data_IF_244622442429
#
_entry.id   IF_244622442429
#
_cell.length_a   1.000
_cell.length_b   1.000
_cell.length_c   1.000
_cell.angle_alpha   90.00
_cell.angle_beta   90.00
_cell.angle_gamma   90.00
#
_symmetry.space_group_name_H-M   'P 1'
#
loop_
_entity.id
_entity.type
_entity.pdbx_description
1 polymer ?
#
# COMPACT_ATOMS: atom_id res chain seq x y z
N UNK A 1 -39.74 55.03 28.59
CA UNK A 1 -39.43 53.41 27.68
C UNK A 1 -38.18 53.28 27.50
N UNK A 2 -37.77 52.51 28.45
CA UNK A 2 -36.18 52.41 28.79
C UNK A 2 -36.20 50.75 28.18
N UNK A 3 -35.21 50.64 27.04
CA UNK A 3 -35.19 49.21 26.18
C UNK A 3 -34.13 48.51 26.85
N UNK A 4 -34.30 47.54 27.54
CA UNK A 4 -33.57 46.25 28.13
C UNK A 4 -32.82 45.87 26.93
N UNK A 5 -30.97 45.47 27.25
CA UNK A 5 -30.51 44.82 26.47
C UNK A 5 -30.63 43.31 26.36
N UNK A 6 -30.84 42.85 24.98
CA UNK A 6 -31.28 41.24 24.69
C UNK A 6 -29.95 40.31 24.99
N UNK A 7 -30.61 39.06 25.41
CA UNK A 7 -28.74 37.95 25.89
C UNK A 7 -28.11 38.01 24.61
N UNK A 8 -26.89 37.98 24.71
CA UNK A 8 -25.56 37.99 23.79
C UNK A 8 -25.73 36.72 23.26
N UNK A 9 -25.37 36.76 22.11
CA UNK A 9 -25.37 35.26 21.17
C UNK A 9 -24.33 34.77 21.71
N UNK A 10 -24.20 32.68 21.53
CA UNK A 10 -23.54 31.62 21.95
C UNK A 10 -21.97 31.99 20.89
N UNK A 11 -21.07 32.32 21.32
CA UNK A 11 -19.65 32.08 20.54
C UNK A 11 -19.40 30.85 20.29
N UNK A 12 -18.75 31.02 19.11
CA UNK A 12 -18.41 29.99 18.28
C UNK A 12 -17.76 28.56 19.07
N UNK A 13 -18.65 27.36 19.19
CA UNK A 13 -18.26 26.59 20.31
C UNK A 13 -16.86 25.83 19.60
N UNK A 14 -16.02 25.59 20.60
CA UNK A 14 -14.59 25.03 20.36
C UNK A 14 -14.87 23.69 19.75
N UNK A 15 -14.52 23.76 18.43
CA UNK A 15 -14.06 22.40 17.68
C UNK A 15 -13.46 21.48 18.65
N UNK A 16 -14.39 20.46 18.41
CA UNK A 16 -13.84 19.15 19.45
C UNK A 16 -11.82 18.83 19.64
N UNK A 17 -11.77 18.00 20.33
CA UNK A 17 -9.83 17.59 20.26
C UNK A 17 -9.69 16.82 18.96
N UNK A 18 -8.80 17.48 18.74
CA UNK A 18 -8.32 17.33 17.32
C UNK A 18 -7.32 15.73 17.76
N UNK A 19 -7.84 14.94 16.52
CA UNK A 19 -7.41 13.31 16.57
C UNK A 19 -6.15 12.82 17.54
N UNK A 20 -5.96 12.27 19.27
CA UNK A 20 -5.04 12.36 19.47
C UNK A 20 -4.20 11.12 19.49
N UNK A 21 -2.92 11.43 18.40
CA UNK A 21 -2.08 10.66 17.68
C UNK A 21 -1.10 11.02 16.94
N UNK A 22 0.47 10.25 16.38
CA UNK A 22 0.63 10.55 15.47
C UNK A 22 0.20 10.68 14.16
N UNK A 23 0.48 11.12 13.20
CA UNK A 23 0.63 11.04 11.70
C UNK A 23 1.53 10.09 11.11
N UNK A 24 0.76 9.18 10.50
CA UNK A 24 1.50 7.67 10.10
C UNK A 24 1.42 7.63 8.87
N UNK A 25 2.23 7.13 8.04
CA UNK A 25 2.11 6.68 6.85
C UNK A 25 2.74 5.04 6.63
N UNK A 26 1.98 4.30 6.44
CA UNK A 26 2.67 2.50 6.31
C UNK A 26 2.22 2.15 4.74
N UNK A 27 3.69 1.74 4.41
CA UNK A 27 4.28 1.69 3.36
C UNK A 27 4.25 0.04 2.73
N UNK A 28 3.11 -0.57 2.12
CA UNK A 28 3.17 -2.03 1.99
C UNK A 28 2.44 -2.09 0.96
N UNK A 29 1.93 -3.62 1.02
CA UNK A 29 0.86 -4.19 -0.19
C UNK A 29 0.39 -5.59 0.72
N UNK A 30 -0.60 -6.06 0.02
CA UNK A 30 -1.05 -7.15 0.67
C UNK A 30 -2.02 -7.62 2.03
N UNK A 31 -1.86 -8.71 2.78
CA UNK A 31 -2.59 -9.10 3.68
C UNK A 31 -1.59 -8.55 4.95
N UNK A 32 -0.66 -8.13 4.67
CA UNK A 32 0.46 -7.43 5.29
C UNK A 32 0.27 -5.99 5.58
N UNK A 33 0.02 -5.23 5.34
CA UNK A 33 -0.24 -3.94 5.07
C UNK A 33 -1.26 -3.81 5.63
N UNK A 34 -2.69 -4.82 5.32
CA UNK A 34 -4.20 -4.37 5.76
C UNK A 34 -4.03 -4.82 7.21
N UNK A 35 -3.10 -5.67 7.78
CA UNK A 35 -2.94 -5.78 9.34
C UNK A 35 -2.55 -4.77 9.64
N UNK A 36 -1.07 -4.47 9.67
CA UNK A 36 -0.74 -3.05 9.98
C UNK A 36 -1.43 -1.61 9.83
N UNK A 37 -2.37 -1.19 8.92
CA UNK A 37 -3.34 -0.56 8.85
C UNK A 37 -4.62 -0.84 9.91
N UNK A 38 -4.74 -1.85 10.23
CA UNK A 38 -5.86 -2.42 11.53
C UNK A 38 -4.89 -1.80 12.82
N UNK A 39 -3.68 -1.91 12.91
CA UNK A 39 -3.31 -2.12 14.03
C UNK A 39 -3.03 -0.51 14.05
N UNK A 40 -2.56 0.17 13.43
CA UNK A 40 -2.04 1.65 13.40
C UNK A 40 -3.59 2.43 13.47
N UNK A 41 -4.79 2.16 13.08
CA UNK A 41 -6.22 3.06 13.38
C UNK A 41 -6.79 3.20 14.49
N UNK A 42 -6.57 2.43 15.53
CA UNK A 42 -6.59 3.26 16.69
C UNK A 42 -5.74 4.25 17.11
N UNK A 43 -4.49 4.08 16.86
CA UNK A 43 -3.65 4.72 17.68
C UNK A 43 -3.13 6.55 16.83
N UNK A 44 -3.15 6.06 15.63
CA UNK A 44 -3.09 7.75 14.67
C UNK A 44 -3.92 8.24 14.52
N UNK A 45 -3.14 9.68 14.93
CA UNK A 45 -4.09 10.50 14.41
C UNK A 45 -4.72 10.93 12.66
N UNK A 46 -3.83 10.76 12.05
CA UNK A 46 -3.76 10.39 10.84
C UNK A 46 -3.14 9.47 10.48
N UNK A 47 -4.14 8.46 9.21
CA UNK A 47 -3.37 7.24 9.15
C UNK A 47 -3.51 7.60 7.14
N UNK A 48 -2.20 7.29 6.78
CA UNK A 48 -2.19 7.19 5.18
C UNK A 48 -1.77 5.76 4.64
N UNK A 49 -2.14 5.15 4.14
CA UNK A 49 -1.48 4.39 3.23
C UNK A 49 -1.25 4.50 2.29
N UNK A 50 0.12 3.99 1.58
CA UNK A 50 0.75 4.30 0.48
C UNK A 50 0.78 3.06 -0.22
N UNK A 51 0.34 2.37 -1.04
CA UNK A 51 0.14 1.20 -1.38
C UNK A 51 1.23 0.44 -2.75
N UNK A 52 1.44 -0.70 -2.78
CA UNK A 52 2.13 -1.35 -4.42
C UNK A 52 1.02 -1.24 -4.80
N UNK A 53 1.74 -0.55 -6.26
CA UNK A 53 0.90 -1.22 -7.69
C UNK A 53 1.55 -2.13 -8.48
N UNK A 54 2.49 -3.05 -8.00
CA UNK A 54 3.12 -3.75 -8.57
C UNK A 54 2.37 -5.21 -9.05
N UNK A 55 1.23 -5.45 -8.86
CA UNK A 55 0.45 -6.58 -8.56
C UNK A 55 0.09 -7.26 -9.93
N UNK A 56 0.46 -8.67 -10.31
CA UNK A 56 -0.30 -8.99 -11.87
C UNK A 56 -0.38 -10.31 -11.45
N UNK A 57 -1.03 -10.86 -10.20
CA UNK A 57 -1.69 -11.72 -9.77
C UNK A 57 -3.63 -11.79 -10.06
N UNK A 58 -3.95 -13.05 -9.93
CA UNK A 58 -5.20 -13.30 -10.09
C UNK A 58 -5.94 -12.36 -10.76
N UNK A 59 -7.08 -12.03 -10.28
CA UNK A 59 -8.11 -10.70 -10.36
C UNK A 59 -7.39 -9.31 -10.81
N UNK A 60 -6.16 -8.82 -9.87
CA UNK A 60 -5.65 -8.20 -10.57
C UNK A 60 -4.95 -7.67 -12.01
N UNK A 61 -3.75 -8.82 -11.71
CA UNK A 61 -3.60 -8.98 -12.78
C UNK A 61 -4.38 -9.47 -14.59
N UNK A 62 -5.43 -10.06 -14.11
CA UNK A 62 -6.10 -9.95 -15.85
C UNK A 62 -6.83 -8.90 -15.84
N UNK A 63 -7.56 -7.82 -15.02
CA UNK A 63 -7.71 -6.66 -14.91
C UNK A 63 -6.38 -5.46 -15.84
N UNK A 64 -5.30 -5.76 -14.91
CA UNK A 64 -4.76 -4.82 -15.53
C UNK A 64 -3.59 -5.06 -17.52
N UNK A 65 -4.29 -6.45 -17.86
CA UNK A 65 -3.96 -7.05 -19.02
C UNK A 65 -5.43 -6.64 -19.70
N UNK A 66 -6.16 -6.28 -19.58
CA UNK A 66 -7.09 -6.04 -20.23
C UNK A 66 -7.68 -4.27 -19.93
N UNK A 67 -6.82 -3.53 -19.06
CA UNK A 67 -7.57 -2.05 -18.55
C UNK A 67 -6.33 -1.01 -18.58
N UNK A 68 -6.14 -0.44 -19.14
CA UNK A 68 -4.79 0.57 -18.39
C UNK A 68 -5.38 1.29 -17.06
N UNK A 69 -5.68 0.59 -16.60
CA UNK A 69 -5.51 0.96 -14.64
C UNK A 69 -4.32 0.11 -14.11
N UNK A 70 -4.46 0.92 -12.66
CA UNK A 70 -3.47 0.28 -11.40
C UNK A 70 -4.22 -0.97 -11.34
N UNK A 71 -3.28 -2.18 -10.78
CA UNK A 71 -3.81 -3.03 -10.21
C UNK A 71 -4.48 -2.96 -8.72
N UNK A 72 -5.89 -3.24 -9.26
CA UNK A 72 -6.96 -3.17 -7.39
C UNK A 72 -6.51 -3.80 -6.74
N UNK A 73 -6.24 -4.94 -6.70
CA UNK A 73 -6.30 -5.67 -5.89
C UNK A 73 -5.87 -5.61 -4.30
N UNK A 74 -4.58 -5.20 -3.58
CA UNK A 74 -4.08 -4.85 -3.00
C UNK A 74 -4.60 -2.95 -2.38
N UNK A 75 -5.16 -1.86 -2.98
CA UNK A 75 -5.80 -0.34 -3.10
C UNK A 75 -6.75 -1.18 -2.58
N UNK A 76 -8.07 -2.03 -3.24
CA UNK A 76 -8.59 -2.36 -2.26
C UNK A 76 -8.34 -3.23 -1.01
N UNK A 77 -8.03 -3.90 -0.67
CA UNK A 77 -7.61 -4.23 0.63
C UNK A 77 -7.24 -3.22 1.73
N UNK A 78 -6.32 -2.64 1.02
CA UNK A 78 -6.30 -1.29 2.15
C UNK A 78 -7.50 -0.45 2.32
N UNK A 79 -8.70 -0.09 1.51
CA UNK A 79 -9.43 0.56 1.75
C UNK A 79 -10.51 -0.28 2.88
N UNK A 80 -10.57 -1.39 2.60
CA UNK A 80 -11.22 -2.56 3.40
C UNK A 80 -10.80 -2.98 4.97
N UNK A 81 -9.61 -2.48 5.16
CA UNK A 81 -9.11 -2.60 6.54
C UNK A 81 -9.02 -1.08 7.35
N UNK A 82 -9.20 -0.13 6.39
CA UNK A 82 -9.04 1.36 6.82
C UNK A 82 -10.74 1.70 7.26
N UNK A 83 -12.12 0.57 6.69
CA UNK A 83 -13.55 0.91 6.73
C UNK A 83 -13.90 1.24 7.67
N UNK A 84 -14.76 1.75 7.94
CA UNK A 84 -15.41 2.55 9.49
C UNK A 84 -16.00 1.28 10.22
N UNK A 85 -16.42 1.42 11.10
CA UNK A 85 -17.17 0.43 11.94
C UNK A 85 -18.36 0.39 12.25
N UNK A 86 -18.88 0.81 11.48
CA UNK A 86 -20.46 1.01 11.59
C UNK A 86 -21.13 -0.04 10.40
N UNK A 87 -22.49 -1.05 10.93
CA UNK A 87 -23.04 -1.98 10.57
C UNK A 87 -23.13 -2.11 8.78
N UNK A 88 -23.39 -0.73 8.05
CA UNK A 88 -23.33 -0.69 6.44
C UNK A 88 -22.23 -1.01 5.98
N UNK A 89 -21.30 0.04 6.89
CA UNK A 89 -19.81 0.10 6.31
C UNK A 89 -19.15 -0.74 6.09
N UNK A 90 -19.30 -1.57 7.11
CA UNK A 90 -18.83 -3.17 7.51
C UNK A 90 -19.35 -4.17 6.43
N UNK A 91 -20.69 -4.35 6.16
CA UNK A 91 -21.30 -4.69 4.94
C UNK A 91 -20.58 -4.64 3.28
N UNK A 92 -20.70 -3.72 3.31
CA UNK A 92 -20.04 -2.48 1.91
C UNK A 92 -18.15 -3.16 1.78
N UNK A 93 -17.72 -3.56 2.95
CA UNK A 93 -16.32 -3.28 3.34
C UNK A 93 -16.31 -5.24 2.45
N UNK A 94 -17.10 -5.99 3.84
CA UNK A 94 -17.04 -7.20 3.03
C UNK A 94 -17.50 -7.55 1.49
N UNK A 95 -18.57 -6.77 1.13
CA UNK A 95 -18.83 -6.78 -0.26
C UNK A 95 -18.08 -6.50 -1.15
N UNK A 96 -17.21 -5.90 -1.00
CA UNK A 96 -15.50 -5.21 -1.76
C UNK A 96 -15.01 -6.41 -1.73
N UNK A 97 -14.71 -7.10 -0.37
CA UNK A 97 -13.86 -8.33 -0.25
C UNK A 97 -14.41 -9.72 -0.77
N UNK A 98 -15.68 -9.71 -1.66
CA UNK A 98 -16.82 -10.56 -1.89
C UNK A 98 -15.89 -11.59 -3.38
N UNK A 99 -15.57 -12.51 -3.23
CA UNK A 99 -15.18 -13.07 -4.72
C UNK A 99 -16.27 -13.89 -5.44
N UNK A 100 -16.53 -13.29 -6.56
CA UNK A 100 -17.40 -13.93 -7.38
C UNK A 100 -17.19 -14.99 -7.85
N UNK A 101 -18.46 -16.15 -7.29
CA UNK A 101 -18.13 -17.33 -7.67
C UNK A 101 -19.06 -17.94 -9.76
N UNK A 102 -18.81 -19.15 -9.97
CA UNK A 102 -19.44 -19.11 -10.75
C UNK A 102 -18.33 -19.71 -11.95
N UNK A 103 -18.54 -19.96 -13.37
CA UNK A 103 -18.28 -19.92 -14.55
C UNK A 103 -18.06 -18.62 -14.69
N UNK A 104 -17.11 -18.37 -15.92
CA UNK A 104 -16.93 -17.16 -16.73
C UNK A 104 -16.01 -16.08 -16.68
N UNK A 105 -16.46 -14.63 -17.05
CA UNK A 105 -15.19 -13.81 -17.50
C UNK A 105 -15.36 -13.12 -15.70
N UNK A 106 -16.55 -13.19 -15.34
CA UNK A 106 -16.57 -12.54 -14.04
C UNK A 106 -16.08 -13.81 -12.75
N UNK A 107 -16.00 -15.20 -13.10
CA UNK A 107 -15.65 -15.97 -12.09
C UNK A 107 -14.33 -15.47 -11.40
N UNK A 108 -14.18 -15.86 -9.74
CA UNK A 108 -13.14 -15.15 -9.70
C UNK A 108 -12.85 -13.95 -9.35
N UNK A 109 -13.13 -12.73 -9.69
CA UNK A 109 -13.37 -11.35 -9.47
C UNK A 109 -13.89 -10.98 -8.14
N UNK A 110 -12.59 -10.39 -7.79
CA UNK A 110 -13.55 -9.80 -5.85
C UNK A 110 -14.25 -8.55 -6.81
N UNK A 111 -15.76 -8.49 -6.11
CA UNK A 111 -16.46 -7.19 -6.32
C UNK A 111 -15.66 -5.96 -6.02
N UNK A 112 -15.05 -5.51 -5.25
CA UNK A 112 -14.24 -4.41 -5.20
C UNK A 112 -13.24 -4.14 -6.20
N UNK A 113 -12.65 -4.83 -6.73
CA UNK A 113 -11.90 -4.71 -7.72
C UNK A 113 -12.48 -4.41 -9.43
N UNK A 114 -13.92 -4.66 -9.18
CA UNK A 114 -14.44 -4.10 -10.26
C UNK A 114 -15.31 -2.68 -10.28
N UNK A 115 -15.32 -2.56 -8.83
CA UNK A 115 -15.73 -1.22 -8.20
C UNK A 115 -14.75 -0.19 -8.43
N UNK A 116 -14.30 -0.20 -8.23
CA UNK A 116 -12.25 0.27 -7.88
C UNK A 116 -12.17 0.59 -9.81
N UNK A 117 -12.12 0.01 -10.09
CA UNK A 117 -11.62 -0.42 -12.06
C UNK A 117 -12.83 0.87 -12.53
N UNK A 118 -13.95 0.38 -11.76
CA UNK A 118 -14.90 1.40 -12.73
C UNK A 118 -15.00 2.96 -12.55
N UNK A 119 -14.55 2.66 -10.97
CA UNK A 119 -14.77 4.58 -10.39
C UNK A 119 -13.13 5.33 -11.16
N UNK A 120 -12.43 4.76 -10.98
CA UNK A 120 -10.94 4.71 -11.71
C UNK A 120 -11.49 5.42 -13.42
N UNK A 121 -12.23 4.81 -14.14
CA UNK A 121 -12.52 4.62 -15.45
C UNK A 121 -13.76 6.39 -15.46
N UNK A 122 -14.31 6.15 -14.66
CA UNK A 122 -15.25 7.41 -14.30
C UNK A 122 -14.76 8.55 -14.21
N UNK A 123 -13.47 8.20 -13.27
CA UNK A 123 -12.72 9.51 -13.15
C UNK A 123 -12.08 9.61 -14.39
N UNK A 124 -11.98 9.63 -15.39
CA UNK A 124 -10.60 9.39 -16.39
C UNK A 124 -9.11 9.04 -16.37
N UNK A 125 -9.43 7.95 -15.09
CA UNK A 125 -8.06 7.39 -15.23
C UNK A 125 -7.11 8.08 -13.89
N UNK A 126 -8.19 9.23 -13.30
CA UNK A 126 -7.38 9.29 -11.95
C UNK A 126 -7.90 8.12 -10.44
N UNK A 127 -6.78 7.68 -10.29
CA UNK A 127 -6.98 6.43 -9.24
C UNK A 127 -6.93 7.05 -7.92
N UNK A 128 -6.27 7.88 -7.84
CA UNK A 128 -6.42 9.00 -6.35
C UNK A 128 -7.80 9.63 -6.01
N UNK A 129 -8.37 9.89 -7.37
CA UNK A 129 -9.85 10.02 -6.73
C UNK A 129 -11.04 8.67 -7.16
N UNK A 130 -10.78 8.44 -7.72
CA UNK A 130 -11.48 6.75 -7.66
C UNK A 130 -11.45 6.35 -5.76
N UNK A 131 -9.94 6.16 -5.17
CA UNK A 131 -9.80 5.92 -4.09
C UNK A 131 -10.17 6.32 -2.78
N UNK A 132 -10.31 8.20 -3.08
CA UNK A 132 -11.25 8.67 -2.26
C UNK A 132 -12.66 8.74 -2.65
N UNK A 133 -13.24 8.27 -3.63
CA UNK A 133 -14.68 7.93 -3.13
C UNK A 133 -15.43 6.65 -3.02
N UNK A 134 -14.50 5.79 -2.76
CA UNK A 134 -14.39 4.85 -2.64
C UNK A 134 -14.19 4.43 -0.68
N UNK A 135 -13.17 5.27 -0.28
CA UNK A 135 -12.94 5.72 0.74
C UNK A 135 -14.30 6.43 1.62
N UNK A 136 -14.77 7.40 1.02
CA UNK A 136 -16.06 8.12 1.59
C UNK A 136 -17.39 6.97 1.49
N UNK A 137 -17.52 6.19 0.61
CA UNK A 137 -18.52 5.39 0.69
C UNK A 137 -18.38 4.32 1.98
N UNK A 138 -16.92 4.05 2.50
CA UNK A 138 -16.83 3.24 3.13
C UNK A 138 -16.67 3.61 4.29
N UNK A 139 -16.61 4.97 4.52
CA UNK A 139 -16.66 6.17 5.97
C UNK A 139 -14.85 5.77 6.81
N UNK A 140 -13.84 5.39 6.00
CA UNK A 140 -12.75 4.87 5.99
C UNK A 140 -11.55 6.07 6.90
N UNK A 141 -11.25 5.20 8.34
CA UNK A 141 -10.73 5.96 8.50
C UNK A 141 -9.06 6.51 8.45
N UNK A 142 -8.47 7.26 7.72
CA UNK A 142 -7.30 7.34 6.80
C UNK A 142 -7.56 7.00 5.69
N UNK A 143 -6.39 7.26 4.47
CA UNK A 143 -6.34 7.99 3.46
C UNK A 143 -5.47 6.40 2.59
N UNK A 144 -6.29 6.11 1.79
CA UNK A 144 -5.12 5.50 0.47
C UNK A 144 -4.86 6.17 -0.91
N UNK A 145 -3.73 5.75 -0.82
CA UNK A 145 -2.92 6.39 -2.10
C UNK A 145 -1.76 5.21 -2.75
N UNK A 146 -1.95 5.16 -3.95
CA UNK A 146 -0.42 4.54 -4.56
C UNK A 146 0.63 4.82 -4.37
N UNK A 147 1.46 3.68 -4.40
CA UNK A 147 2.83 4.20 -4.56
C UNK A 147 3.55 4.96 -6.09
N UNK A 148 2.46 4.73 -7.39
CA UNK A 148 3.04 5.31 -8.61
C UNK A 148 1.68 5.62 -8.92
N UNK A 149 1.39 6.18 -10.02
CA UNK A 149 0.41 6.87 -10.82
C UNK A 149 0.54 6.04 -11.95
N UNK A 150 1.40 5.00 -12.09
CA UNK A 150 1.11 4.17 -13.45
C UNK A 150 1.68 2.82 -12.78
N UNK A 151 1.10 1.72 -13.58
CA UNK A 151 1.57 0.22 -12.94
C UNK A 151 2.79 0.28 -13.08
N UNK A 152 2.89 -0.91 -12.25
CA UNK A 152 4.74 -1.35 -11.88
C UNK A 152 5.17 -2.35 -12.25
N UNK A 153 6.36 -2.89 -13.22
CA UNK A 153 6.80 -4.28 -13.07
C UNK A 153 7.81 -4.70 -12.46
N UNK A 154 7.78 -5.61 -11.68
CA UNK A 154 9.08 -6.23 -10.65
C UNK A 154 9.99 -7.03 -11.58
N UNK A 155 11.03 -6.78 -11.66
CA UNK A 155 11.83 -7.23 -12.38
C UNK A 155 13.21 -7.88 -11.57
N UNK A 156 13.58 -9.23 -11.51
CA UNK A 156 14.53 -10.08 -10.29
C UNK A 156 15.55 -10.58 -11.18
N UNK A 157 16.76 -10.18 -11.22
CA UNK A 157 17.91 -11.41 -11.42
C UNK A 157 18.10 -12.19 -9.91
N UNK A 158 17.70 -13.62 -10.16
CA UNK A 158 17.73 -14.55 -9.60
C UNK A 158 19.00 -15.53 -9.42
N UNK A 159 19.53 -16.14 -8.78
CA UNK A 159 20.80 -17.14 -8.49
C UNK A 159 20.23 -18.43 -7.98
N UNK A 160 20.34 -19.24 -9.14
CA UNK A 160 20.24 -20.65 -8.92
C UNK A 160 20.06 -21.26 -7.54
N UNK A 161 19.67 -22.24 -7.05
CA UNK A 161 19.64 -23.11 -5.47
C UNK A 161 20.68 -24.08 -6.30
N UNK A 162 20.46 -24.73 -7.51
CA UNK A 162 20.95 -25.61 -7.73
C UNK A 162 22.29 -25.60 -8.17
N UNK A 163 23.70 -26.35 -7.15
CA UNK A 163 24.47 -26.39 -8.49
C UNK A 163 25.29 -26.88 -8.97
N UNK A 164 24.22 -27.76 -9.79
CA UNK A 164 24.55 -28.65 -11.40
C UNK A 164 23.92 -27.30 -12.36
N UNK A 165 23.31 -26.66 -12.18
CA UNK A 165 22.40 -25.43 -13.17
C UNK A 165 23.41 -24.54 -13.48
N UNK A 166 23.44 -25.15 -15.37
CA UNK A 166 24.21 -24.45 -15.67
C UNK A 166 24.21 -23.08 -16.26
N UNK A 167 22.59 -22.57 -15.71
CA UNK A 167 22.58 -21.47 -15.70
C UNK A 167 22.23 -20.41 -14.40
N UNK A 168 23.88 -20.18 -13.87
CA UNK A 168 23.80 -19.64 -12.81
C UNK A 168 22.57 -18.57 -12.37
N UNK A 169 22.34 -18.06 -12.98
CA UNK A 169 21.61 -16.28 -13.28
C UNK A 169 20.49 -16.25 -14.17
N UNK A 170 19.10 -15.51 -13.84
CA UNK A 170 18.17 -15.60 -14.68
C UNK A 170 17.83 -13.83 -14.27
N UNK A 171 16.83 -13.64 -15.22
CA UNK A 171 15.46 -12.68 -15.16
C UNK A 171 14.63 -13.11 -15.19
N UNK A 172 13.79 -12.75 -13.77
CA UNK A 172 12.35 -13.32 -13.98
C UNK A 172 11.77 -11.23 -13.80
N UNK A 173 10.42 -11.55 -14.44
CA UNK A 173 9.39 -10.96 -14.31
C UNK A 173 8.23 -10.83 -13.91
N UNK A 174 7.46 -10.01 -12.82
CA UNK A 174 5.94 -10.13 -12.68
C UNK A 174 6.20 -10.71 -11.36
N UNK A 175 5.60 -10.16 -10.67
CA UNK A 175 5.33 -10.18 -8.91
C UNK A 175 5.11 -11.80 -8.22
N UNK A 176 4.15 -12.12 -9.24
CA UNK A 176 3.63 -13.88 -8.82
C UNK A 176 5.13 -14.52 -8.95
N UNK A 177 5.50 -14.59 -10.27
CA UNK A 177 6.78 -15.12 -10.81
C UNK A 177 7.84 -15.29 -9.85
N UNK A 178 8.06 -14.30 -9.34
CA UNK A 178 9.66 -13.83 -8.39
C UNK A 178 8.82 -14.93 -7.15
N UNK A 179 7.56 -14.28 -6.80
CA UNK A 179 7.54 -14.89 -5.55
C UNK A 179 7.19 -16.04 -5.28
N UNK A 180 7.14 -16.75 -6.42
CA UNK A 180 6.95 -18.34 -6.85
C UNK A 180 8.31 -18.77 -6.92
N UNK A 181 9.24 -18.16 -7.48
CA UNK A 181 10.60 -18.85 -7.37
C UNK A 181 11.33 -19.31 -6.67
N UNK A 182 11.96 -21.10 -6.81
CA UNK A 182 12.96 -21.28 -5.55
C UNK A 182 13.99 -20.58 -5.55
N UNK A 183 14.48 -19.89 -6.39
CA UNK A 183 15.91 -19.28 -6.78
C UNK A 183 16.07 -18.04 -5.88
N UNK A 184 17.46 -17.81 -5.71
CA UNK A 184 18.08 -16.65 -4.25
C UNK A 184 17.57 -15.42 -5.19
N UNK A 185 17.04 -14.55 -5.05
CA UNK A 185 16.62 -13.39 -5.16
C UNK A 185 18.14 -12.35 -5.25
N UNK A 186 18.64 -12.09 -6.35
CA UNK A 186 20.27 -11.05 -6.22
C UNK A 186 19.75 -9.76 -6.28
N UNK A 187 18.78 -9.29 -7.11
CA UNK A 187 18.37 -8.22 -7.08
C UNK A 187 17.08 -7.37 -7.79
N UNK A 188 16.55 -6.62 -7.39
CA UNK A 188 15.40 -6.46 -8.07
C UNK A 188 15.07 -4.91 -8.37
N UNK A 189 14.53 -4.66 -9.37
CA UNK A 189 14.39 -2.78 -9.69
C UNK A 189 12.39 -2.87 -9.78
N UNK A 190 11.80 -2.10 -10.10
CA UNK A 190 10.80 -1.62 -10.97
C UNK A 190 10.97 -1.24 -12.13
N UNK A 191 9.88 -1.35 -13.25
CA UNK A 191 9.71 -0.76 -14.24
C UNK A 191 8.40 -0.02 -14.58
N UNK A 192 8.50 0.88 -15.18
CA UNK A 192 9.21 2.14 -15.22
C UNK A 192 10.17 2.34 -13.76
N UNK A 193 11.73 2.40 -14.16
CA UNK A 193 12.27 3.11 -13.15
C UNK A 193 12.00 4.34 -12.55
N UNK A 194 11.81 4.97 -12.76
CA UNK A 194 11.44 6.40 -12.55
C UNK A 194 10.29 6.87 -12.79
N UNK A 195 8.89 6.32 -11.96
CA UNK A 195 7.29 6.62 -12.03
C UNK A 195 6.89 7.71 -11.42
N UNK A 196 5.85 8.31 -12.47
CA UNK A 196 5.48 9.63 -11.78
C UNK A 196 5.06 8.94 -10.63
N UNK A 197 5.12 9.42 -9.46
CA UNK A 197 4.11 9.72 -8.18
C UNK A 197 2.91 10.48 -7.34
N UNK A 198 2.42 10.48 -7.17
CA UNK A 198 0.96 11.87 -6.47
C UNK A 198 1.86 12.50 -5.81
N UNK A 199 1.39 13.83 -6.07
CA UNK A 199 2.02 14.87 -5.20
C UNK A 199 1.83 14.57 -3.59
N UNK A 200 0.06 14.48 -3.64
CA UNK A 200 -0.11 13.89 -2.13
C UNK A 200 0.53 12.59 -1.37
N UNK A 201 1.19 11.78 -2.33
CA UNK A 201 2.17 10.75 -1.46
C UNK A 201 3.37 11.64 -0.76
N UNK A 202 3.91 12.24 -1.57
CA UNK A 202 5.19 13.15 -0.97
C UNK A 202 4.51 14.07 0.26
N UNK A 203 3.81 14.45 -0.17
CA UNK A 203 3.17 15.44 1.00
C UNK A 203 2.66 14.73 2.37
N UNK A 204 2.38 13.69 2.19
CA UNK A 204 1.82 12.84 3.37
C UNK A 204 3.09 12.39 4.23
N UNK A 205 4.24 11.90 3.06
CA UNK A 205 5.43 11.59 3.69
C UNK A 205 6.28 12.54 4.76
N UNK A 206 6.43 13.48 4.21
CA UNK A 206 6.83 15.20 4.46
C UNK A 206 5.78 15.29 5.71
N UNK A 207 4.97 14.84 6.10
CA UNK A 207 3.97 15.62 7.35
C UNK A 207 4.23 14.30 8.34
N UNK A 208 4.46 13.15 7.67
CA UNK A 208 4.88 11.69 8.73
C UNK A 208 5.49 11.68 10.24
N UNK A 209 5.23 12.06 11.50
CA UNK A 209 5.80 11.42 12.20
C UNK A 209 6.17 10.13 12.86
N UNK A 210 5.40 9.00 11.86
CA UNK A 210 6.06 7.67 12.04
C UNK A 210 5.87 7.33 10.22
N UNK A 211 6.85 6.21 9.96
CA UNK A 211 6.52 5.66 8.68
C UNK A 211 6.72 4.48 8.93
N UNK A 212 5.69 3.46 8.70
CA UNK A 212 5.72 1.92 8.99
C UNK A 212 6.28 1.93 7.60
N UNK A 213 6.99 0.74 7.71
CA UNK A 213 7.45 -0.48 6.28
C UNK A 213 7.32 -1.57 6.98
N UNK A 214 5.70 -2.47 6.14
CA UNK A 214 5.59 -3.73 6.25
C UNK A 214 4.99 -3.81 7.50
N UNK A 215 4.47 -5.19 7.83
CA UNK A 215 4.85 -6.40 7.28
C UNK A 215 4.33 -6.84 5.98
N UNK A 216 4.94 -7.60 5.03
CA UNK A 216 4.52 -8.17 3.92
C UNK A 216 5.66 -8.75 2.98
N UNK A 217 5.38 -9.37 2.44
CA UNK A 217 6.44 -10.23 1.05
C UNK A 217 7.82 -9.07 1.00
N UNK A 218 8.91 -9.61 1.11
CA UNK A 218 9.79 -8.44 1.33
C UNK A 218 10.53 -7.38 -0.20
N UNK A 219 10.29 -8.44 -0.54
CA UNK A 219 10.65 -8.32 -2.66
C UNK A 219 9.55 -7.81 -3.14
N UNK A 220 8.50 -8.41 -2.91
CA UNK A 220 7.51 -7.83 -3.62
C UNK A 220 6.36 -7.00 -3.17
N UNK A 221 6.16 -6.47 -2.03
CA UNK A 221 5.33 -5.82 -1.48
C UNK A 221 6.08 -4.32 -0.23
N UNK A 222 7.51 -4.76 0.25
CA UNK A 222 7.96 -3.78 1.23
C UNK A 222 9.03 -3.03 0.48
N UNK A 223 10.11 -4.24 -0.35
CA UNK A 223 11.61 -2.73 -0.61
C UNK A 223 10.50 -2.17 -2.10
N UNK A 224 9.59 -2.78 -3.48
CA UNK A 224 9.64 -1.88 -4.01
C UNK A 224 9.26 -0.18 -4.14
N UNK A 225 8.77 0.16 -2.35
CA UNK A 225 8.52 1.88 -2.19
C UNK A 225 10.09 1.92 -2.08
N UNK A 226 10.86 1.67 -2.24
CA UNK A 226 12.62 2.13 -1.87
C UNK A 226 12.83 2.17 -3.43
N UNK A 227 12.57 1.55 -4.54
CA UNK A 227 13.11 1.31 -5.21
C UNK A 227 12.49 2.20 -6.24
N UNK A 228 11.48 3.20 -6.06
CA UNK A 228 11.27 4.31 -6.68
C UNK A 228 11.94 5.34 -5.96
N UNK A 229 12.59 6.31 -7.21
CA UNK A 229 13.56 7.20 -6.74
C UNK A 229 13.01 8.11 -6.36
N UNK A 230 11.45 8.93 -6.52
CA UNK A 230 11.27 9.91 -5.71
C UNK A 230 10.50 9.31 -4.77
N UNK A 231 10.25 8.54 -4.28
CA UNK A 231 9.48 7.73 -2.79
C UNK A 231 10.62 7.81 -1.61
N UNK A 232 12.17 7.52 -2.63
CA UNK A 232 13.01 6.76 -1.62
C UNK A 232 13.40 8.46 -1.26
N UNK A 233 13.10 9.62 -2.19
CA UNK A 233 14.01 10.80 -1.71
C UNK A 233 13.45 11.27 -1.05
N UNK A 234 11.71 11.37 -0.75
CA UNK A 234 10.75 11.81 -0.06
C UNK A 234 11.01 11.13 1.54
N UNK A 235 11.89 9.83 1.87
CA UNK A 235 11.73 9.27 2.44
C UNK A 235 12.84 9.54 3.41
N UNK A 236 14.54 9.73 2.85
CA UNK A 236 15.62 10.50 3.21
C UNK A 236 15.44 11.69 3.66
N UNK A 237 14.54 12.50 3.17
CA UNK A 237 14.40 13.80 3.45
C UNK A 237 13.21 14.77 4.52
N UNK A 238 12.77 13.09 5.19
CA UNK A 238 11.60 13.44 6.12
C UNK A 238 12.38 13.18 7.58
N UNK A 239 11.50 13.68 8.40
CA UNK A 239 12.35 13.58 9.97
C UNK A 239 11.21 12.55 10.76
N UNK A 240 10.58 11.92 9.84
CA UNK A 240 9.66 10.28 10.72
C UNK A 240 10.76 9.49 11.03
N UNK A 241 10.07 9.47 12.24
CA UNK A 241 10.64 7.57 12.66
C UNK A 241 10.06 6.74 11.63
N UNK A 242 11.07 5.99 11.16
CA UNK A 242 10.87 4.95 10.39
C UNK A 242 10.70 3.65 10.54
N UNK A 243 10.16 3.17 11.22
CA UNK A 243 10.16 1.61 11.31
C UNK A 243 9.53 0.31 10.61
N UNK A 244 10.29 -0.97 10.96
CA UNK A 244 10.02 -1.55 10.21
C UNK A 244 9.17 -2.65 10.87
N UNK A 245 8.39 -3.29 10.17
CA UNK A 245 7.91 -4.50 11.16
C UNK A 245 7.95 -5.34 10.17
N UNK A 246 9.11 -6.65 10.83
CA UNK A 246 9.25 -7.85 9.93
C UNK A 246 8.06 -8.79 10.41
N UNK A 247 8.11 -9.67 8.89
CA UNK A 247 7.62 -10.74 9.05
C UNK A 247 7.49 -11.93 10.29
N UNK A 248 6.59 -12.42 10.47
CA UNK A 248 6.61 -13.78 11.74
C UNK A 248 7.07 -14.75 11.20
N UNK A 249 6.80 -15.23 10.04
CA UNK A 249 7.28 -16.65 9.15
C UNK A 249 7.91 -16.20 7.89
N UNK A 250 9.44 -16.91 7.66
CA UNK A 250 9.67 -16.85 6.66
C UNK A 250 8.86 -17.50 5.36
N UNK A 251 8.81 -16.56 4.57
CA UNK A 251 8.20 -16.73 2.90
C UNK A 251 8.74 -17.72 2.03
N UNK A 252 8.02 -18.36 1.99
CA UNK A 252 8.58 -19.54 1.12
C UNK A 252 8.85 -19.05 -0.74
N UNK A 253 10.27 -19.12 -1.29
CA UNK A 253 10.60 -18.42 -2.33
C UNK A 253 11.20 -17.20 -1.80
N UNK A 254 10.93 -16.32 -1.28
CA UNK A 254 11.47 -15.01 -0.92
C UNK A 254 12.14 -15.06 -0.18
N UNK A 255 11.91 -15.47 1.41
CA UNK A 255 12.96 -15.04 2.59
C UNK A 255 12.60 -16.45 3.58
N UNK A 256 13.01 -17.59 2.98
CA UNK A 256 13.50 -19.17 3.57
C UNK A 256 14.70 -19.24 4.35
N UNK A 257 15.57 -18.47 4.15
CA UNK A 257 16.84 -18.29 4.86
C UNK A 257 17.36 -17.51 6.08
N UNK A 258 16.47 -16.45 5.79
CA UNK A 258 16.66 -15.12 6.19
C UNK A 258 16.31 -14.87 7.66
N UNK A 259 17.56 -14.69 8.28
CA UNK A 259 17.31 -14.41 9.72
C UNK A 259 16.85 -12.97 9.93
N UNK A 260 16.44 -12.08 11.09
CA UNK A 260 16.22 -10.78 11.32
C UNK A 260 17.18 -9.88 10.99
N UNK A 261 18.63 -10.20 11.02
CA UNK A 261 20.07 -9.88 10.75
C UNK A 261 20.16 -9.56 8.93
N UNK A 262 19.29 -10.53 8.31
CA UNK A 262 19.19 -10.70 6.99
C UNK A 262 18.20 -9.21 6.49
N UNK A 263 17.40 -9.69 7.16
CA UNK A 263 16.28 -8.69 6.38
C UNK A 263 16.24 -7.46 6.32
N UNK A 264 17.11 -7.11 7.52
CA UNK A 264 17.86 -5.76 8.09
C UNK A 264 18.98 -5.05 6.87
N UNK A 265 19.89 -6.07 6.93
CA UNK A 265 20.98 -6.04 5.79
C UNK A 265 20.72 -5.75 4.31
N UNK A 266 19.54 -6.87 3.50
CA UNK A 266 18.61 -6.44 2.65
C UNK A 266 17.93 -5.21 2.19
N UNK A 267 17.32 -4.41 3.27
CA UNK A 267 16.94 -3.46 3.88
C UNK A 267 17.91 -2.24 4.06
N UNK A 268 18.73 -2.29 3.89
CA UNK A 268 20.24 -1.00 4.48
C UNK A 268 20.81 -1.03 3.12
N UNK A 269 21.12 -1.97 2.04
CA UNK A 269 21.09 -2.14 0.81
C UNK A 269 20.26 -1.40 -0.36
N UNK A 270 19.40 -1.09 0.15
CA UNK A 270 17.84 -0.64 -0.50
C UNK A 270 17.64 1.31 0.15
N UNK A 271 17.86 1.21 1.34
CA UNK A 271 17.49 2.43 1.90
C UNK A 271 18.65 3.64 1.26
N UNK A 272 19.69 3.76 0.43
CA UNK A 272 20.41 4.21 0.15
C UNK A 272 20.27 5.88 0.52
N UNK A 273 20.51 6.43 2.03
CA UNK A 273 19.82 7.47 2.89
C UNK A 273 18.86 7.83 3.37
N UNK A 274 18.21 6.59 3.12
CA UNK A 274 16.65 6.99 3.98
C UNK A 274 17.23 6.64 5.63
N UNK A 275 16.42 7.27 6.44
CA UNK A 275 17.39 6.83 8.10
C UNK A 275 16.15 5.47 8.68
N UNK A 276 17.05 4.75 9.01
CA UNK A 276 16.14 3.89 9.76
C UNK A 276 16.07 3.83 11.13
N UNK A 277 15.32 4.26 12.13
CA UNK A 277 14.56 4.09 13.35
C UNK A 277 14.20 2.91 13.94
N UNK A 278 15.16 2.32 15.03
CA UNK A 278 14.93 1.32 15.80
C UNK A 278 14.23 1.48 17.11
#
# INVERSE_FOLDING_TARGET
MTTAPGPAAPGPEASGPAASGPSVVALGGGHGLAAALAAWRPLAGELTAVVTVADDGGSSGRIRREMPVLPPGDLRMALAALAGDEPRTREMATLLQHRLGGSGVLAGHPVGNLVLTGLTEMHGGDAVRALDTLADLLGARGRVLPMADVPLDLVAIVDTVDPDDPQRSRHIRGQVAIAASPDRVRSIRVTPADPPVHPDVLAAIARADVVSLGPGSWYTSVLPHLLVPRLRAALAASSAQVVVVLNLEPQAGETDDFSPEQHLRVLQDHLQGVPLHT
#
